data_IF_653703365205
#
_entry.id   IF_653703365205
#
_cell.length_a   1.000
_cell.length_b   1.000
_cell.length_c   1.000
_cell.angle_alpha   90.00
_cell.angle_beta   90.00
_cell.angle_gamma   90.00
#
_symmetry.space_group_name_H-M   'P 1'
#
loop_
_entity.id
_entity.type
_entity.pdbx_description
1 polymer ?
#
# COMPACT_ATOMS: atom_id res chain seq x y z
N UNK A 1 4.65 -29.53 41.18
CA UNK A 1 5.45 -28.97 40.81
C UNK A 1 6.52 -29.61 39.87
N UNK A 2 6.00 -30.03 38.99
CA UNK A 2 6.67 -30.36 37.58
C UNK A 2 6.50 -30.33 36.42
N UNK A 3 7.47 -30.14 35.59
CA UNK A 3 7.40 -30.08 34.15
C UNK A 3 6.79 -28.73 33.37
N UNK A 4 7.64 -27.71 33.62
CA UNK A 4 8.78 -26.90 32.77
C UNK A 4 9.66 -26.77 32.06
N UNK A 5 10.13 -28.04 32.02
CA UNK A 5 11.80 -27.89 31.71
C UNK A 5 11.62 -28.10 29.82
N UNK A 6 12.12 -27.46 28.91
CA UNK A 6 12.51 -27.71 27.53
C UNK A 6 11.82 -27.60 26.27
N UNK A 7 11.61 -26.10 26.55
CA UNK A 7 11.10 -26.11 25.11
C UNK A 7 11.62 -24.53 24.88
N UNK A 8 13.11 -24.12 25.26
CA UNK A 8 13.94 -23.62 24.30
C UNK A 8 14.07 -23.98 23.14
N UNK A 9 14.15 -22.95 21.73
CA UNK A 9 14.27 -23.52 20.25
C UNK A 9 13.45 -24.49 19.84
N UNK A 10 12.35 -25.02 19.98
CA UNK A 10 11.99 -25.52 18.92
C UNK A 10 11.00 -24.01 18.38
N UNK A 11 11.87 -24.25 16.75
CA UNK A 11 10.98 -23.73 15.87
C UNK A 11 9.12 -23.55 15.83
N UNK A 12 8.25 -22.22 16.38
CA UNK A 12 6.84 -22.70 16.08
C UNK A 12 6.39 -23.54 15.28
N UNK A 13 6.00 -24.42 15.65
CA UNK A 13 6.03 -25.95 14.59
C UNK A 13 5.11 -25.18 13.39
N UNK A 14 5.57 -25.69 12.27
CA UNK A 14 4.44 -25.75 10.86
C UNK A 14 3.33 -26.32 11.08
N UNK A 15 2.37 -25.30 11.65
CA UNK A 15 1.15 -26.04 11.68
C UNK A 15 0.18 -25.70 10.24
N UNK A 16 -0.39 -27.03 9.77
CA UNK A 16 -0.87 -26.84 8.18
C UNK A 16 -2.55 -25.96 8.66
N UNK A 17 -1.97 -24.88 7.53
CA UNK A 17 -2.80 -23.84 7.55
C UNK A 17 -3.98 -24.61 6.72
N UNK A 18 -5.23 -23.51 6.83
CA UNK A 18 -6.51 -23.58 6.11
C UNK A 18 -6.84 -24.93 4.69
N UNK A 19 -5.73 -25.01 3.94
CA UNK A 19 -5.60 -26.12 3.06
C UNK A 19 -4.05 -26.33 3.11
N UNK A 20 -3.73 -27.37 4.42
CA UNK A 20 -3.04 -28.37 4.34
C UNK A 20 -1.01 -27.62 4.45
N UNK A 21 -1.28 -26.60 3.48
CA UNK A 21 0.16 -25.71 3.80
C UNK A 21 0.48 -25.12 4.93
N UNK A 22 1.67 -25.29 5.28
CA UNK A 22 2.17 -24.78 6.62
C UNK A 22 2.16 -23.41 6.46
N UNK A 23 2.02 -22.83 7.59
CA UNK A 23 1.89 -21.58 7.77
C UNK A 23 3.14 -20.56 7.62
N UNK A 24 3.40 -19.47 6.87
CA UNK A 24 4.80 -18.87 6.72
C UNK A 24 5.06 -18.00 8.06
N UNK A 25 6.22 -17.78 8.00
CA UNK A 25 7.10 -16.81 9.24
C UNK A 25 6.14 -15.98 9.71
N UNK A 26 5.88 -14.82 8.74
CA UNK A 26 4.82 -13.83 8.52
C UNK A 26 3.63 -14.38 9.70
N UNK A 27 2.92 -15.44 9.02
CA UNK A 27 1.24 -15.81 9.75
C UNK A 27 1.81 -16.11 11.04
N UNK A 28 2.81 -16.96 11.33
CA UNK A 28 3.38 -17.79 13.10
C UNK A 28 3.27 -16.28 13.62
N UNK A 29 4.40 -15.23 13.17
CA UNK A 29 4.46 -13.74 13.81
C UNK A 29 3.25 -13.21 14.39
N UNK A 30 2.42 -13.40 13.08
CA UNK A 30 1.29 -12.46 13.78
C UNK A 30 0.35 -13.16 14.55
N UNK A 31 0.02 -14.22 14.60
CA UNK A 31 -0.65 -15.54 15.73
C UNK A 31 0.10 -14.68 16.70
N UNK A 32 1.59 -15.15 16.98
CA UNK A 32 2.45 -14.84 18.48
C UNK A 32 2.22 -13.51 19.09
N UNK A 33 1.85 -12.87 18.02
CA UNK A 33 1.33 -10.60 18.49
C UNK A 33 0.19 -10.70 19.22
N UNK A 34 -0.86 -11.46 18.30
CA UNK A 34 -2.02 -11.36 18.63
C UNK A 34 -2.62 -12.20 19.86
N UNK A 35 -2.32 -13.49 20.24
CA UNK A 35 -1.93 -13.86 21.45
C UNK A 35 -1.28 -13.07 22.66
N UNK A 36 -0.26 -12.83 22.73
CA UNK A 36 0.23 -11.92 23.41
C UNK A 36 -0.82 -10.71 24.03
N UNK A 37 -1.24 -9.87 22.82
CA UNK A 37 -2.13 -8.49 22.81
C UNK A 37 -3.27 -8.92 23.62
N UNK A 38 -3.65 -10.24 23.21
CA UNK A 38 -5.13 -10.49 24.13
C UNK A 38 -4.97 -10.92 25.22
N UNK A 39 -3.58 -12.01 25.75
CA UNK A 39 -3.51 -11.81 27.12
C UNK A 39 -3.25 -11.05 28.07
N UNK A 40 -2.08 -10.12 27.41
CA UNK A 40 -1.44 -8.71 28.04
C UNK A 40 -3.03 -7.88 28.13
N UNK A 41 -4.35 -8.05 27.69
CA UNK A 41 -5.00 -7.14 28.01
C UNK A 41 -6.72 -8.07 29.25
N UNK A 42 -6.32 -9.23 29.27
CA UNK A 42 -6.55 -10.08 30.50
C UNK A 42 -5.87 -9.63 31.73
N UNK A 43 -4.47 -9.20 31.41
CA UNK A 43 -3.60 -8.95 32.69
C UNK A 43 -3.83 -7.40 33.49
N UNK A 44 -4.12 -6.81 31.99
CA UNK A 44 -4.72 -5.44 32.76
C UNK A 44 -6.10 -5.26 33.42
N UNK A 45 -7.04 -6.18 33.08
CA UNK A 45 -8.18 -6.77 33.48
C UNK A 45 -7.96 -7.24 35.06
N UNK A 46 -7.01 -7.67 35.20
CA UNK A 46 -6.99 -8.65 36.25
C UNK A 46 -7.46 -9.82 36.60
N UNK A 47 -7.82 -10.46 35.23
CA UNK A 47 -8.52 -11.79 34.95
C UNK A 47 -7.28 -12.92 35.36
N UNK A 48 -6.16 -12.36 34.76
CA UNK A 48 -4.89 -13.60 35.21
C UNK A 48 -3.73 -12.57 35.73
N UNK A 49 -2.69 -12.98 36.36
CA UNK A 49 -1.69 -12.62 36.74
C UNK A 49 -0.28 -12.42 36.00
N UNK A 50 -0.55 -13.31 35.14
CA UNK A 50 0.57 -12.85 34.34
C UNK A 50 0.51 -13.45 32.73
N UNK A 51 1.47 -12.90 31.57
CA UNK A 51 1.42 -13.55 30.56
C UNK A 51 2.46 -14.15 30.04
N UNK A 52 1.72 -15.83 29.91
CA UNK A 52 2.76 -17.00 29.73
C UNK A 52 2.91 -16.81 28.27
N UNK A 53 2.86 -16.24 27.19
CA UNK A 53 3.24 -15.57 25.97
C UNK A 53 4.40 -14.70 25.91
N UNK A 54 4.62 -14.17 27.29
CA UNK A 54 5.77 -12.90 27.24
C UNK A 54 7.37 -12.64 26.81
N UNK A 55 7.56 -14.39 26.82
CA UNK A 55 9.17 -14.32 27.08
C UNK A 55 9.22 -15.41 25.25
N UNK A 56 8.24 -15.26 24.30
CA UNK A 56 7.89 -16.00 23.21
C UNK A 56 8.47 -14.81 22.58
N UNK A 57 9.75 -14.67 21.55
CA UNK A 57 10.25 -13.30 20.40
C UNK A 57 8.81 -13.89 19.21
N UNK A 58 8.22 -13.02 18.84
CA UNK A 58 7.61 -12.42 17.30
C UNK A 58 8.68 -12.78 16.32
N UNK A 59 8.28 -13.92 15.47
CA UNK A 59 9.28 -13.43 14.57
C UNK A 59 8.85 -11.88 13.53
N UNK A 60 9.77 -11.30 12.86
CA UNK A 60 9.30 -10.35 11.74
C UNK A 60 7.75 -11.09 10.97
N UNK A 61 6.96 -9.83 10.26
CA UNK A 61 5.78 -10.47 9.72
C UNK A 61 6.47 -9.37 7.95
N UNK A 62 7.42 -8.59 7.97
CA UNK A 62 8.43 -8.02 7.10
C UNK A 62 8.75 -9.31 6.28
N UNK A 63 8.19 -9.18 5.05
CA UNK A 63 8.88 -10.01 3.64
C UNK A 63 8.72 -8.85 2.69
N UNK A 64 10.22 -8.44 2.73
CA UNK A 64 11.06 -7.66 1.43
C UNK A 64 10.96 -8.60 0.01
N UNK A 65 10.83 -9.66 -0.28
CA UNK A 65 10.71 -10.44 -1.34
C UNK A 65 9.89 -10.26 -2.39
N UNK A 66 8.80 -9.92 -1.20
CA UNK A 66 7.52 -9.27 -1.98
C UNK A 66 6.97 -8.38 -2.83
N UNK A 67 8.24 -7.09 -2.36
CA UNK A 67 8.53 -5.78 -2.98
C UNK A 67 9.12 -5.71 -4.13
N UNK A 68 8.06 -5.19 -5.16
CA UNK A 68 8.12 -5.40 -6.26
C UNK A 68 7.77 -3.74 -7.00
N UNK A 69 8.63 -2.98 -7.17
CA UNK A 69 8.40 -1.80 -8.39
C UNK A 69 7.75 -2.16 -9.68
N UNK A 70 6.82 -1.65 -10.06
CA UNK A 70 6.25 -1.74 -11.45
C UNK A 70 6.45 -0.27 -11.99
N UNK A 71 7.06 -0.49 -13.27
CA UNK A 71 7.07 0.82 -14.35
C UNK A 71 6.44 1.58 -14.68
N UNK A 72 6.52 2.85 -14.78
CA UNK A 72 5.16 3.34 -15.57
C UNK A 72 5.19 2.78 -17.22
N UNK A 73 6.34 2.45 -17.89
CA UNK A 73 5.53 1.45 -18.99
C UNK A 73 4.81 0.40 -18.98
N UNK A 74 4.99 -0.43 -17.79
CA UNK A 74 4.62 -1.62 -17.43
C UNK A 74 2.98 -1.46 -17.34
N UNK A 75 2.71 -0.62 -16.02
CA UNK A 75 1.65 0.01 -15.72
C UNK A 75 0.54 0.19 -16.57
N UNK A 76 1.06 1.07 -17.79
CA UNK A 76 0.32 1.82 -18.92
C UNK A 76 -0.15 0.66 -19.81
N UNK A 77 0.34 -0.48 -20.39
CA UNK A 77 0.28 -1.48 -21.15
C UNK A 77 -1.29 -2.07 -20.07
N UNK A 78 -0.87 -2.26 -18.76
CA UNK A 78 -2.17 -3.07 -18.07
C UNK A 78 -3.27 -1.77 -18.00
N UNK A 79 -3.24 -0.72 -18.17
CA UNK A 79 -4.14 0.30 -18.42
C UNK A 79 -4.82 0.08 -19.35
N UNK A 80 -4.11 0.19 -20.70
CA UNK A 80 -4.63 0.16 -21.88
C UNK A 80 -5.56 -1.11 -22.40
N UNK A 81 -5.06 -2.32 -21.52
CA UNK A 81 -5.88 -3.27 -21.58
C UNK A 81 -7.12 -3.77 -21.28
N UNK A 82 -7.00 -2.33 -20.13
CA UNK A 82 -8.87 -2.83 -18.96
C UNK A 82 -9.65 -2.26 -20.27
N UNK A 83 -11.05 -3.13 -19.27
CA UNK A 83 -12.02 -3.08 -20.04
C UNK A 83 -13.12 -2.10 -20.11
N UNK A 84 -12.86 -0.73 -19.34
CA UNK A 84 -13.30 0.53 -19.34
C UNK A 84 -12.52 1.34 -18.85
N UNK A 85 -13.69 2.85 -18.60
CA UNK A 85 -13.01 3.77 -18.16
C UNK A 85 -12.49 3.86 -16.45
N UNK A 86 -13.80 3.18 -15.82
CA UNK A 86 -13.51 2.96 -14.49
C UNK A 86 -12.29 1.97 -13.91
N UNK A 87 -12.13 0.72 -14.82
CA UNK A 87 -10.91 0.13 -14.67
C UNK A 87 -9.32 0.92 -14.81
N UNK A 88 -9.56 1.62 -15.80
CA UNK A 88 -8.64 2.46 -15.93
C UNK A 88 -8.14 3.50 -15.12
N UNK A 89 -9.39 4.29 -14.75
CA UNK A 89 -9.28 5.17 -13.67
C UNK A 89 -8.97 4.14 -12.46
N UNK A 90 -9.33 3.22 -12.03
CA UNK A 90 -8.75 1.99 -10.73
C UNK A 90 -7.53 2.39 -10.94
N UNK A 91 -6.83 1.96 -11.63
CA UNK A 91 -5.73 1.05 -11.70
C UNK A 91 -4.49 2.60 -11.49
N UNK A 92 -4.86 4.03 -12.36
CA UNK A 92 -4.55 5.20 -12.52
C UNK A 92 -4.24 5.85 -10.90
N UNK A 93 -5.30 5.14 -10.20
CA UNK A 93 -5.65 6.13 -8.57
C UNK A 93 -4.48 5.30 -7.65
N UNK A 94 -4.53 4.20 -8.03
CA UNK A 94 -3.46 2.95 -7.18
C UNK A 94 -2.04 3.64 -7.89
N UNK A 95 -1.70 3.76 -8.74
CA UNK A 95 -0.64 3.76 -9.40
C UNK A 95 0.10 4.86 -9.35
N UNK A 96 -0.51 6.14 -9.45
CA UNK A 96 0.26 7.62 -9.95
C UNK A 96 -0.39 8.46 -9.00
N UNK A 97 -1.50 8.28 -8.07
CA UNK A 97 -1.80 9.36 -6.39
C UNK A 97 -1.71 8.13 -5.23
N UNK A 98 -1.25 6.98 -5.70
CA UNK A 98 -1.19 5.83 -4.46
C UNK A 98 -2.01 5.47 -3.75
N UNK A 99 -3.48 5.41 -3.79
CA UNK A 99 -4.34 5.37 -2.67
C UNK A 99 -4.47 3.76 -2.83
N UNK A 100 -4.70 3.74 -1.56
CA UNK A 100 -5.52 2.44 -0.93
C UNK A 100 -6.40 1.96 -1.67
N UNK A 101 -6.48 0.51 -1.98
CA UNK A 101 -7.65 -0.12 -2.79
C UNK A 101 -7.78 -1.49 -1.83
N UNK A 102 -9.33 -1.21 -1.35
CA UNK A 102 -10.48 -0.93 -1.96
C UNK A 102 -11.11 0.00 -1.65
N UNK A 103 -10.15 0.36 -0.38
CA UNK A 103 -11.06 1.54 0.95
C UNK A 103 -11.27 2.78 0.70
N UNK A 104 -10.17 3.76 -0.09
CA UNK A 104 -10.12 4.71 -0.47
C UNK A 104 -11.27 4.58 -2.20
N UNK A 105 -9.93 4.48 -3.21
CA UNK A 105 -10.40 3.92 -4.25
C UNK A 105 -12.40 3.96 -4.64
N UNK A 106 -12.36 2.43 -3.76
CA UNK A 106 -14.03 2.82 -4.22
C UNK A 106 -14.69 3.60 -3.03
N UNK A 107 -14.04 4.48 -2.39
CA UNK A 107 -15.28 5.57 -1.71
C UNK A 107 -14.73 7.11 -2.45
N UNK A 108 -14.13 7.49 -3.17
CA UNK A 108 -13.87 8.37 -3.65
C UNK A 108 -15.01 9.03 -4.48
N UNK A 109 -15.78 9.93 -4.41
CA UNK A 109 -16.58 11.04 -5.23
C UNK A 109 -16.53 11.78 -5.79
N UNK A 110 -17.32 12.08 -7.28
CA UNK A 110 -17.01 13.36 -7.94
C UNK A 110 -16.87 14.68 -7.05
N UNK A 111 -17.47 14.28 -5.86
CA UNK A 111 -18.04 15.88 -5.63
C UNK A 111 -16.29 15.85 -4.42
N UNK A 112 -15.55 14.76 -4.44
CA UNK A 112 -14.43 15.08 -3.80
C UNK A 112 -13.25 15.62 -4.83
N UNK A 113 -13.60 15.62 -5.88
CA UNK A 113 -12.05 15.92 -6.83
C UNK A 113 -12.66 17.73 -6.87
N UNK A 114 -11.57 18.54 -7.15
CA UNK A 114 -11.59 20.30 -7.22
C UNK A 114 -10.97 20.18 -8.45
N UNK A 115 -11.15 20.24 -9.39
CA UNK A 115 -11.04 20.09 -10.88
C UNK A 115 -10.32 21.62 -11.14
N UNK A 116 -10.64 22.36 -10.29
CA UNK A 116 -10.13 24.35 -10.36
C UNK A 116 -8.65 24.39 -9.94
N UNK A 117 -8.86 23.69 -8.69
CA UNK A 117 -7.34 23.83 -7.63
C UNK A 117 -6.28 22.12 -7.64
N UNK A 118 -7.47 21.83 -9.22
CA UNK A 118 -6.55 20.55 -8.92
C UNK A 118 -6.13 19.47 -8.23
N UNK A 119 -7.36 19.19 -6.42
CA UNK A 119 -7.09 18.30 -5.68
C UNK A 119 -7.92 17.12 -5.89
N UNK A 120 -7.82 16.44 -4.97
CA UNK A 120 -8.93 15.32 -4.41
C UNK A 120 -8.88 15.30 -3.13
N UNK A 121 -10.08 15.31 -2.36
CA UNK A 121 -10.35 14.80 -1.20
C UNK A 121 -10.44 13.70 -0.64
N UNK A 122 -9.60 12.56 -0.34
CA UNK A 122 -9.28 11.44 0.19
C UNK A 122 -9.76 10.97 1.40
N UNK A 123 -10.77 10.63 1.50
CA UNK A 123 -11.23 10.34 2.70
C UNK A 123 -11.03 9.29 3.69
N UNK A 124 -10.51 8.67 4.87
CA UNK A 124 -9.84 7.56 5.06
C UNK A 124 -10.62 7.09 6.46
N UNK A 125 -11.78 6.40 6.45
CA UNK A 125 -12.78 5.86 7.26
C UNK A 125 -12.04 5.52 8.62
N UNK A 126 -10.63 4.50 8.36
CA UNK A 126 -10.17 3.46 9.72
C UNK A 126 -10.00 4.90 10.48
N UNK A 127 -9.24 5.85 10.12
CA UNK A 127 -8.54 6.64 11.21
C UNK A 127 -9.94 7.67 11.72
N UNK A 128 -10.83 8.25 10.74
CA UNK A 128 -11.75 9.39 11.31
C UNK A 128 -11.50 9.26 12.59
N UNK A 129 -11.47 8.09 13.57
CA UNK A 129 -11.39 7.96 15.15
C UNK A 129 -10.96 8.86 15.97
N UNK A 130 -9.53 9.08 14.99
CA UNK A 130 -7.73 9.32 15.41
C UNK A 130 -7.75 10.74 14.69
N UNK A 131 -9.13 11.46 14.22
CA UNK A 131 -8.97 12.88 14.08
C UNK A 131 -8.27 12.85 12.07
N UNK A 132 -7.72 11.94 11.92
CA UNK A 132 -7.21 12.02 10.23
C UNK A 132 -8.83 11.54 9.34
N UNK A 133 -9.47 12.51 9.42
CA UNK A 133 -10.66 11.95 8.88
C UNK A 133 -10.39 12.05 7.24
N UNK A 134 -9.32 12.74 6.76
CA UNK A 134 -8.83 12.39 5.01
C UNK A 134 -7.85 13.13 4.84
N UNK A 135 -7.49 13.15 3.19
CA UNK A 135 -6.11 14.05 3.67
C UNK A 135 -6.12 14.61 1.83
N UNK A 136 -5.83 15.90 1.40
CA UNK A 136 -6.03 16.69 -0.03
C UNK A 136 -4.73 15.65 -0.91
N UNK A 137 -4.99 15.12 -1.72
CA UNK A 137 -3.83 14.86 -2.70
C UNK A 137 -3.97 15.41 -4.24
N UNK A 138 -2.62 15.89 -4.67
CA UNK A 138 -2.90 16.12 -5.79
C UNK A 138 -3.14 15.47 -6.82
N UNK A 139 -4.29 16.25 -8.29
CA UNK A 139 -4.49 15.25 -9.32
C UNK A 139 -3.73 15.44 -9.97
N UNK A 140 -2.50 14.44 -10.06
CA UNK A 140 -1.11 14.40 -10.68
C UNK A 140 -1.35 14.35 -12.42
N UNK A 141 -0.64 15.08 -12.77
CA UNK A 141 -0.79 15.30 -14.95
C UNK A 141 -1.08 13.81 -15.18
N UNK A 142 -0.55 12.85 -14.74
CA UNK A 142 -0.58 11.36 -15.08
C UNK A 142 -1.62 10.86 -14.80
N UNK A 143 -2.49 11.02 -13.75
CA UNK A 143 -3.47 10.74 -13.49
C UNK A 143 -5.10 12.15 -14.08
N UNK A 144 -4.79 12.93 -14.32
CA UNK A 144 -6.29 13.76 -14.47
C UNK A 144 -6.45 13.22 -15.78
N UNK A 145 -5.80 12.60 -17.19
CA UNK A 145 -6.77 12.06 -18.47
C UNK A 145 -7.38 11.06 -17.80
N UNK A 146 -7.31 10.22 -16.65
CA UNK A 146 -8.21 8.76 -16.53
C UNK A 146 -9.37 9.79 -16.28
N UNK A 147 -8.90 10.44 -14.93
CA UNK A 147 -10.07 10.82 -14.28
C UNK A 147 -11.19 11.92 -15.13
N UNK A 148 -10.78 11.98 -15.98
CA UNK A 148 -11.64 13.13 -16.99
C UNK A 148 -12.81 11.84 -18.14
N UNK A 149 -11.96 11.20 -18.50
CA UNK A 149 -12.50 9.70 -19.45
C UNK A 149 -13.44 9.03 -18.48
N UNK A 150 -13.39 8.94 -17.47
CA UNK A 150 -14.20 7.95 -16.41
C UNK A 150 -15.19 9.31 -16.08
N UNK A 151 -14.78 10.49 -16.17
CA UNK A 151 -15.93 11.30 -15.64
C UNK A 151 -17.13 11.43 -16.83
N UNK A 152 -16.19 11.81 -18.31
CA UNK A 152 -17.07 12.17 -19.11
C UNK A 152 -17.90 10.63 -19.42
N UNK A 153 -17.36 9.36 -19.51
CA UNK A 153 -18.28 8.01 -19.25
C UNK A 153 -19.05 7.88 -18.10
N UNK A 154 -19.62 8.64 -17.12
CA UNK A 154 -19.78 8.40 -16.31
C UNK A 154 -21.28 8.59 -16.50
N UNK A 155 -22.96 7.92 -16.12
CA UNK A 155 -24.12 8.21 -16.03
C UNK A 155 -24.51 9.61 -15.47
N UNK A 156 -25.15 10.20 -15.64
CA UNK A 156 -25.64 11.63 -14.99
C UNK A 156 -26.27 11.25 -13.61
N UNK A 157 -25.47 12.38 -12.85
CA UNK A 157 -25.59 12.30 -11.41
C UNK A 157 -24.71 11.43 -10.51
N UNK A 158 -24.23 10.46 -11.52
CA UNK A 158 -22.84 9.21 -10.46
C UNK A 158 -22.14 10.11 -9.40
N UNK A 159 -22.47 9.13 -8.23
CA UNK A 159 -22.19 9.84 -7.05
C UNK A 159 -20.31 9.63 -6.77
N UNK A 160 -20.19 8.02 -7.19
CA UNK A 160 -18.88 7.96 -6.87
C UNK A 160 -17.87 7.63 -8.52
N UNK A 161 -16.53 8.39 -8.45
CA UNK A 161 -16.10 7.80 -9.56
C UNK A 161 -15.58 6.45 -9.75
N UNK A 162 -15.81 5.02 -9.12
CA UNK A 162 -16.14 4.02 -9.72
C UNK A 162 -17.32 3.47 -8.94
N UNK A 163 -18.53 3.26 -9.72
CA UNK A 163 -19.51 3.22 -9.31
C UNK A 163 -20.13 1.64 -9.74
N UNK A 164 -19.21 0.96 -10.99
CA UNK A 164 -19.49 -0.29 -11.54
C UNK A 164 -19.35 -1.59 -10.12
N UNK A 165 -17.94 -1.26 -9.90
CA UNK A 165 -17.06 -2.06 -9.17
C UNK A 165 -17.46 -2.50 -7.70
N UNK A 166 -18.70 -1.93 -7.22
CA UNK A 166 -18.75 -1.66 -5.84
C UNK A 166 -19.29 -2.71 -5.17
N UNK A 167 -19.88 -3.66 -5.55
CA UNK A 167 -20.31 -4.80 -5.06
C UNK A 167 -19.64 -5.66 -4.21
N UNK A 168 -19.68 -6.35 -2.91
CA UNK A 168 -19.14 -6.75 -2.31
C UNK A 168 -18.49 -8.53 -2.76
N UNK A 169 -18.98 -8.81 -3.98
CA UNK A 169 -19.14 -10.10 -4.65
C UNK A 169 -17.53 -9.95 -5.74
N UNK A 170 -17.66 -8.66 -6.08
CA UNK A 170 -16.46 -8.22 -7.24
C UNK A 170 -14.93 -8.35 -6.44
N UNK A 171 -14.50 -9.31 -6.56
CA UNK A 171 -13.25 -9.46 -6.19
C UNK A 171 -12.20 -8.31 -7.32
N UNK A 172 -11.93 -7.57 -6.69
CA UNK A 172 -10.91 -6.77 -8.11
C UNK A 172 -9.55 -7.08 -7.72
N UNK A 173 -9.00 -8.23 -7.55
CA UNK A 173 -7.61 -8.45 -7.28
C UNK A 173 -7.90 -9.58 -8.59
N UNK A 174 -8.66 -10.85 -8.59
CA UNK A 174 -9.04 -11.63 -9.45
C UNK A 174 -9.18 -10.59 -11.10
N UNK A 175 -10.18 -9.44 -11.00
CA UNK A 175 -9.80 -8.58 -12.09
C UNK A 175 -8.85 -8.21 -12.57
N UNK A 176 -7.47 -7.58 -12.00
CA UNK A 176 -6.57 -7.26 -12.13
C UNK A 176 -5.65 -8.41 -12.90
N UNK A 177 -5.55 -9.37 -12.16
CA UNK A 177 -5.16 -10.93 -12.44
C UNK A 177 -5.17 -10.67 -14.30
N UNK A 178 -7.05 -10.55 -14.54
CA UNK A 178 -7.51 -10.75 -15.90
C UNK A 178 -6.64 -9.57 -16.62
N UNK A 179 -6.60 -8.87 -16.41
CA UNK A 179 -6.05 -7.31 -17.60
C UNK A 179 -4.62 -7.61 -17.41
N UNK A 180 -3.91 -7.80 -16.31
CA UNK A 180 -2.55 -8.09 -16.57
C UNK A 180 -2.58 -9.22 -17.62
N UNK A 181 -3.08 -10.80 -17.69
CA UNK A 181 -2.91 -11.39 -18.39
C UNK A 181 -3.14 -11.36 -20.10
N UNK A 182 -4.71 -10.25 -20.54
CA UNK A 182 -4.58 -9.65 -21.51
C UNK A 182 -3.80 -8.67 -21.96
N UNK A 183 -2.66 -7.99 -21.24
CA UNK A 183 -1.60 -7.54 -21.45
C UNK A 183 -0.42 -7.85 -21.73
N UNK A 184 -0.50 -8.96 -21.84
CA UNK A 184 0.24 -10.01 -21.50
C UNK A 184 1.84 -9.75 -20.86
N UNK A 185 1.30 -8.93 -19.39
CA UNK A 185 3.02 -8.56 -18.24
C UNK A 185 2.93 -9.82 -17.82
N UNK A 186 3.92 -10.28 -16.78
CA UNK A 186 4.33 -11.15 -16.23
C UNK A 186 3.46 -10.20 -15.01
N UNK A 187 2.87 -11.24 -13.79
CA UNK A 187 2.12 -10.81 -12.83
C UNK A 187 2.72 -10.52 -11.59
N UNK A 188 3.15 -9.18 -10.92
CA UNK A 188 3.86 -9.31 -9.53
C UNK A 188 3.19 -9.23 -8.74
N UNK A 189 3.75 -9.77 -7.24
CA UNK A 189 3.38 -10.19 -6.03
C UNK A 189 2.65 -9.17 -5.45
N UNK A 190 1.52 -9.52 -4.62
CA UNK A 190 0.91 -8.22 -4.24
C UNK A 190 0.01 -6.71 -4.68
N UNK A 191 -0.36 -7.62 -5.69
CA UNK A 191 -0.44 -6.45 -6.96
C UNK A 191 -0.94 -5.01 -6.62
N UNK A 192 -2.09 -4.75 -5.84
CA UNK A 192 -2.46 -3.22 -5.46
C UNK A 192 -1.49 -3.04 -4.61
N UNK A 193 -1.01 -3.91 -3.26
CA UNK A 193 -0.07 -2.58 -2.59
C UNK A 193 0.99 -2.11 -3.20
N UNK A 194 2.00 -3.15 -4.20
CA UNK A 194 3.15 -2.79 -5.27
C UNK A 194 2.76 -1.61 -5.71
N UNK A 195 1.94 -1.28 -6.97
CA UNK A 195 1.41 -0.37 -7.67
C UNK A 195 1.62 1.08 -6.32
N UNK A 196 0.84 0.91 -5.15
CA UNK A 196 0.92 1.77 -4.36
C UNK A 196 2.04 2.28 -4.13
N UNK A 197 2.78 1.48 -3.38
CA UNK A 197 4.03 1.40 -3.21
C UNK A 197 5.14 1.91 -4.54
N UNK A 198 5.15 1.47 -5.41
CA UNK A 198 5.41 2.60 -6.69
C UNK A 198 5.11 3.60 -6.81
N UNK A 199 4.06 3.93 -6.64
CA UNK A 199 3.91 5.31 -6.47
C UNK A 199 4.36 6.40 -5.38
N UNK A 200 4.46 5.69 -4.66
CA UNK A 200 5.59 6.05 -3.20
C UNK A 200 7.05 6.49 -3.33
N UNK A 201 7.26 4.84 -4.49
CA UNK A 201 8.60 5.51 -4.20
C UNK A 201 9.16 7.01 -5.39
N UNK A 202 8.34 6.87 -6.54
CA UNK A 202 8.32 8.08 -7.57
C UNK A 202 8.04 9.23 -6.86
N UNK A 203 6.76 9.63 -5.70
CA UNK A 203 6.77 10.74 -5.27
C UNK A 203 7.81 10.98 -4.35
N UNK A 204 8.76 9.69 -3.91
CA UNK A 204 9.75 10.45 -2.99
C UNK A 204 10.85 10.95 -3.79
N UNK A 205 11.42 10.60 -4.73
CA UNK A 205 12.40 10.55 -5.79
C UNK A 205 11.96 12.25 -6.36
N UNK A 206 10.51 12.78 -6.52
CA UNK A 206 10.58 13.84 -6.64
C UNK A 206 9.91 15.23 -6.06
N UNK A 207 9.37 14.56 -4.50
CA UNK A 207 8.96 15.45 -3.77
C UNK A 207 9.55 15.06 -2.32
N UNK A 208 10.18 15.96 -1.20
CA UNK A 208 10.66 16.02 0.24
C UNK A 208 9.83 14.95 0.70
N UNK A 209 9.86 13.98 1.07
CA UNK A 209 9.48 12.80 1.89
C UNK A 209 8.15 12.84 2.70
N UNK A 210 8.30 13.98 3.53
CA UNK A 210 7.36 14.50 4.81
C UNK A 210 5.91 15.21 3.85
N UNK A 211 6.56 14.98 2.63
CA UNK A 211 5.07 16.02 1.74
C UNK A 211 4.60 14.87 1.06
N UNK A 212 4.90 13.82 0.13
CA UNK A 212 4.38 12.74 -0.27
C UNK A 212 3.80 11.93 0.99
N UNK A 213 4.50 12.06 1.86
CA UNK A 213 4.02 11.31 3.22
C UNK A 213 2.78 11.79 3.71
N UNK A 214 2.08 12.68 3.43
CA UNK A 214 0.94 13.64 3.47
C UNK A 214 -0.11 13.20 2.57
N UNK A 215 0.62 13.34 1.48
CA UNK A 215 -0.58 12.94 0.20
C UNK A 215 -1.05 11.74 0.29
N UNK A 216 -0.17 10.64 0.64
CA UNK A 216 0.08 9.08 1.23
C UNK A 216 -0.71 8.88 2.52
N UNK A 217 -0.71 9.74 3.35
CA UNK A 217 -1.50 9.35 4.54
C UNK A 217 -1.14 8.58 5.34
N UNK A 218 0.46 8.07 5.42
CA UNK A 218 0.99 7.78 6.72
C UNK A 218 2.25 8.94 6.97
N UNK A 219 2.99 8.52 8.45
CA UNK A 219 3.91 9.41 8.84
C UNK A 219 5.21 9.30 8.24
N UNK A 220 6.24 10.18 8.17
CA UNK A 220 7.54 10.25 7.68
C UNK A 220 8.39 8.89 8.00
N UNK A 221 7.98 8.41 9.31
CA UNK A 221 8.95 7.60 9.98
C UNK A 221 8.47 6.36 8.88
N UNK A 222 7.48 5.99 8.61
CA UNK A 222 6.68 4.74 7.73
C UNK A 222 7.16 4.71 6.35
N UNK A 223 7.29 6.25 6.06
CA UNK A 223 7.75 5.94 4.98
C UNK A 223 8.84 5.41 4.45
N UNK A 224 9.91 6.04 5.68
CA UNK A 224 11.27 5.58 5.57
C UNK A 224 11.84 4.26 6.41
N UNK A 225 10.85 3.52 6.77
CA UNK A 225 10.80 2.44 7.24
C UNK A 225 10.63 1.29 6.09
N UNK A 226 9.55 1.39 5.14
CA UNK A 226 8.84 0.75 4.35
C UNK A 226 9.47 0.86 2.62
N UNK A 227 9.53 2.10 2.41
CA UNK A 227 9.05 2.77 0.85
C UNK A 227 10.15 2.72 -0.06
N UNK A 228 11.72 3.02 0.87
CA UNK A 228 12.92 3.32 -0.60
C UNK A 228 13.18 1.68 -0.83
N UNK A 229 12.87 1.40 -1.79
CA UNK A 229 13.01 0.51 -2.58
C UNK A 229 14.18 1.42 -3.89
N UNK A 230 15.39 0.77 -3.34
CA UNK A 230 16.50 1.30 -4.30
C UNK A 230 16.45 0.51 -6.15
N UNK A 231 16.04 1.46 -7.21
CA UNK A 231 15.98 0.99 -8.33
C UNK A 231 16.87 0.82 -9.04
N UNK A 232 17.70 0.21 -10.20
CA UNK A 232 18.26 0.51 -11.13
C UNK A 232 19.15 1.96 -11.35
N UNK A 233 17.85 2.98 -12.09
CA UNK A 233 18.18 3.91 -11.69
C UNK A 233 18.62 4.98 -10.69
N UNK A 234 18.34 4.48 -9.28
CA UNK A 234 18.86 5.11 -8.42
C UNK A 234 20.56 4.60 -8.42
N UNK A 235 21.08 3.76 -8.99
CA UNK A 235 22.50 3.15 -9.21
C UNK A 235 23.14 3.95 -10.23
N UNK A 236 22.21 4.12 -11.50
CA UNK A 236 22.68 4.76 -12.51
C UNK A 236 23.12 6.34 -12.09
N UNK A 237 22.14 7.13 -11.40
CA UNK A 237 22.41 8.26 -11.32
C UNK A 237 23.19 8.50 -10.22
N UNK A 238 23.92 7.60 -9.16
CA UNK A 238 24.85 7.90 -7.93
C UNK A 238 25.91 7.75 -8.78
N UNK A 239 26.01 6.68 -9.56
CA UNK A 239 27.39 6.13 -10.54
C UNK A 239 27.74 7.90 -11.05
N UNK A 240 27.15 8.20 -11.21
CA UNK A 240 27.68 9.49 -12.43
C UNK A 240 27.18 10.93 -11.56
N UNK A 241 26.94 10.92 -10.04
CA UNK A 241 26.74 12.07 -9.25
C UNK A 241 28.37 12.63 -8.69
N UNK A 242 28.65 14.02 -9.09
CA UNK A 242 29.96 14.40 -8.74
C UNK A 242 29.31 15.61 -7.82
N UNK A 243 30.19 16.00 -6.78
CA UNK A 243 30.13 17.02 -5.66
C UNK A 243 30.42 17.84 -6.76
N UNK A 244 30.02 19.13 -6.49
CA UNK A 244 30.30 20.76 -7.58
C UNK A 244 30.61 21.46 -6.17
N UNK A 245 31.96 21.54 -6.12
CA UNK A 245 32.66 22.57 -5.32
C UNK A 245 32.33 23.64 -5.40
N UNK A 246 31.81 24.22 -3.81
CA UNK A 246 31.42 25.39 -3.94
C UNK A 246 32.12 26.46 -4.36
N UNK A 247 32.16 27.49 -5.57
CA UNK A 247 33.37 28.55 -6.07
C UNK A 247 33.98 29.30 -5.25
N UNK A 248 35.31 29.50 -4.98
CA UNK A 248 35.78 30.41 -4.74
C UNK A 248 36.01 31.83 -6.01
N UNK A 249 34.96 32.54 -5.24
CA UNK A 249 34.75 34.16 -5.69
C UNK A 249 35.79 34.67 -4.60
N UNK A 250 37.17 35.21 -4.81
CA UNK A 250 38.00 35.94 -4.21
C UNK A 250 39.01 36.94 -4.74
N UNK A 251 38.62 38.24 -4.66
CA UNK A 251 39.46 38.91 -5.54
C UNK A 251 38.80 39.96 -6.74
#
# INVERSE_FOLDING_TARGET
>A
MTLIRRHQQRPLVTQPGRNGATFSEATIAGHVKRAKQLINHAVELGCISTNPFNKLKAGSQANDERKQYVPTVTIQKVIDAAPDAEWRLLIALVRYAGLRNPSESLRLRWSDIDWAEGRMNVTSPKTKRQGKAGRSVPIFAALRPFLEDAYEAADDGAEYCISRYRSQDINLRTGLERIIAKAHVTPWPRLWHNLRASAETDLVKSFPAHVAAAWLGHTPTVAVKHYLTVVDEDFERAANWSVNQVGQGVG
#
